data_IF_412923139815
#
_entry.id   IF_412923139815
#
_cell.length_a   1.000
_cell.length_b   1.000
_cell.length_c   1.000
_cell.angle_alpha   90.00
_cell.angle_beta   90.00
_cell.angle_gamma   90.00
#
_symmetry.space_group_name_H-M   'P 1'
#
loop_
_entity.id
_entity.type
_entity.pdbx_description
1 polymer ?
#
# COMPACT_ATOMS: atom_id res chain seq x y z
N UNK A 1 -15.59 -19.53 1.42
CA UNK A 1 -14.80 -18.20 2.25
C UNK A 1 -14.56 -17.29 1.30
N UNK A 2 -15.94 -16.21 1.51
CA UNK A 2 -15.15 -14.75 0.76
C UNK A 2 -14.34 -14.27 1.58
N UNK A 3 -13.04 -14.12 1.11
CA UNK A 3 -11.89 -13.25 1.31
C UNK A 3 -12.26 -12.03 2.03
N UNK A 4 -12.46 -11.14 3.08
CA UNK A 4 -12.71 -10.35 3.52
C UNK A 4 -11.86 -9.17 2.68
N UNK A 5 -12.29 -8.35 1.86
CA UNK A 5 -11.19 -7.05 1.48
C UNK A 5 -10.43 -5.99 2.38
N UNK A 6 -9.84 -5.87 2.61
CA UNK A 6 -9.26 -5.05 3.56
C UNK A 6 -9.25 -3.05 3.02
N UNK A 7 -10.25 -3.01 4.04
CA UNK A 7 -10.19 -1.50 3.00
C UNK A 7 -9.21 -0.32 3.92
N UNK A 8 -8.95 0.17 3.03
CA UNK A 8 -7.54 1.30 4.16
C UNK A 8 -8.25 2.33 3.71
N UNK A 9 -7.94 3.12 4.74
CA UNK A 9 -8.36 4.78 4.81
C UNK A 9 -8.21 5.53 3.71
N UNK A 10 -8.54 7.08 3.05
CA UNK A 10 -8.19 7.85 2.68
C UNK A 10 -6.37 8.37 2.85
N UNK A 11 -6.26 8.81 4.08
CA UNK A 11 -5.15 8.60 4.68
C UNK A 11 -3.99 7.83 4.51
N UNK A 12 -4.15 6.60 4.69
CA UNK A 12 -3.03 5.49 4.41
C UNK A 12 -3.25 5.43 2.98
N UNK A 13 -3.87 5.54 2.13
CA UNK A 13 -3.75 5.51 0.42
C UNK A 13 -2.88 7.01 -0.02
N UNK A 14 -3.26 7.73 0.61
CA UNK A 14 -2.24 9.42 0.07
C UNK A 14 -0.85 9.04 0.47
N UNK A 15 -0.51 9.02 2.22
CA UNK A 15 0.60 8.07 2.66
C UNK A 15 1.76 7.09 1.44
N UNK A 16 0.55 5.82 1.09
CA UNK A 16 1.56 5.09 0.41
C UNK A 16 1.57 5.29 -0.62
N UNK A 17 0.94 6.60 -1.65
CA UNK A 17 1.37 7.38 -3.34
C UNK A 17 2.45 8.00 -2.35
N UNK A 18 2.89 9.15 -1.64
CA UNK A 18 4.15 9.39 -1.62
C UNK A 18 5.26 8.67 -1.36
N UNK A 19 4.58 7.80 -0.59
CA UNK A 19 6.44 6.34 -0.45
C UNK A 19 6.50 6.02 -2.08
N UNK A 20 5.58 5.32 -2.53
CA UNK A 20 5.52 4.98 -4.23
C UNK A 20 6.68 5.77 -4.72
N UNK A 21 6.52 7.23 -4.89
CA UNK A 21 7.10 8.14 -5.25
C UNK A 21 8.53 8.33 -5.11
N UNK A 22 8.45 8.20 -3.86
CA UNK A 22 9.96 8.63 -3.44
C UNK A 22 11.05 6.95 -3.24
N UNK A 23 9.82 6.15 -3.65
CA UNK A 23 10.73 4.90 -3.84
C UNK A 23 11.13 4.34 -5.21
N UNK A 24 11.16 5.25 -5.89
CA UNK A 24 11.08 4.90 -8.01
C UNK A 24 10.05 4.56 -8.48
N UNK A 25 8.85 4.83 -8.00
CA UNK A 25 7.86 4.03 -8.24
C UNK A 25 7.44 2.50 -7.97
N UNK A 26 8.61 2.16 -6.87
CA UNK A 26 8.61 0.42 -6.60
C UNK A 26 7.47 -0.03 -5.47
N UNK A 27 6.09 -0.21 -6.17
CA UNK A 27 5.17 -0.45 -5.16
C UNK A 27 5.33 -2.18 -4.57
N UNK A 28 5.61 -2.62 -5.08
CA UNK A 28 5.63 -4.48 -4.52
C UNK A 28 6.46 -3.90 -3.10
N UNK A 29 7.96 -3.14 -3.37
CA UNK A 29 8.69 -2.67 -1.98
C UNK A 29 7.91 -1.97 -1.24
N UNK A 30 7.12 -0.63 -1.64
CA UNK A 30 6.31 -0.06 -0.64
C UNK A 30 5.30 -0.81 0.13
N UNK A 31 4.47 -1.65 -0.40
CA UNK A 31 3.39 -2.71 -0.17
C UNK A 31 4.10 -3.68 0.91
N UNK A 32 5.40 -4.07 0.45
CA UNK A 32 5.89 -5.07 1.80
C UNK A 32 6.62 -4.06 2.69
N UNK A 33 6.84 -3.23 2.81
CA UNK A 33 7.46 -2.20 4.06
C UNK A 33 6.30 -1.64 4.55
N UNK A 34 4.88 -1.57 4.21
CA UNK A 34 3.33 -1.07 4.61
C UNK A 34 2.68 -2.45 5.07
N UNK A 35 3.48 -3.95 5.15
CA UNK A 35 2.40 -4.59 5.38
C UNK A 35 1.10 -5.19 4.95
N UNK A 36 1.42 -4.48 3.66
CA UNK A 36 0.66 -4.59 2.72
C UNK A 36 0.58 -6.11 1.83
N UNK A 37 -0.15 -7.52 2.22
CA UNK A 37 0.07 -8.53 1.58
C UNK A 37 -0.54 -8.69 -0.09
N UNK A 38 0.08 -8.87 -0.93
CA UNK A 38 -0.01 -8.58 -2.68
C UNK A 38 -0.60 -10.05 -3.16
#
# INVERSE_FOLDING_TARGET
MRKKQKFYTAEFKAEAIKAIESNQDNVSETARQRGISM
#
